data_IF_482406482084
#
_entry.id   IF_482406482084
#
_cell.length_a   1.000
_cell.length_b   1.000
_cell.length_c   1.000
_cell.angle_alpha   90.00
_cell.angle_beta   90.00
_cell.angle_gamma   90.00
#
_symmetry.space_group_name_H-M   'P 1'
#
loop_
_entity.id
_entity.type
_entity.pdbx_description
1 polymer ?
#
# COMPACT_ATOMS: atom_id res chain seq x y z
N UNK A 1 -9.04 -16.25 -33.41
CA UNK A 1 -8.94 -15.22 -32.49
C UNK A 1 -7.98 -15.77 -30.77
N UNK A 2 -7.06 -14.51 -30.50
CA UNK A 2 -6.64 -14.99 -29.26
C UNK A 2 -7.64 -14.86 -28.04
N UNK A 3 -7.59 -16.31 -27.64
CA UNK A 3 -8.38 -16.42 -26.29
C UNK A 3 -7.68 -15.13 -25.04
N UNK A 4 -8.24 -14.25 -25.15
CA UNK A 4 -8.15 -12.88 -24.10
C UNK A 4 -8.72 -13.67 -22.52
N UNK A 5 -9.50 -14.69 -22.39
CA UNK A 5 -9.71 -14.83 -21.16
C UNK A 5 -9.12 -15.33 -20.32
N UNK A 6 -7.85 -15.28 -19.93
CA UNK A 6 -7.29 -15.73 -18.90
C UNK A 6 -6.18 -14.59 -18.31
N UNK A 7 -6.70 -13.81 -18.17
CA UNK A 7 -5.42 -12.75 -17.00
C UNK A 7 -6.28 -11.67 -16.62
N UNK A 8 -7.83 -11.67 -16.57
CA UNK A 8 -8.41 -10.76 -15.69
C UNK A 8 -8.61 -11.02 -14.29
N UNK A 9 -8.79 -12.35 -14.41
CA UNK A 9 -8.90 -12.95 -13.05
C UNK A 9 -7.61 -13.00 -12.28
N UNK A 10 -6.42 -13.42 -12.57
CA UNK A 10 -5.28 -13.77 -12.20
C UNK A 10 -4.97 -12.08 -11.92
N UNK A 11 -5.00 -11.13 -12.19
CA UNK A 11 -4.94 -9.80 -12.19
C UNK A 11 -5.62 -9.39 -10.97
N UNK A 12 -7.34 -9.18 -11.12
CA UNK A 12 -8.06 -9.23 -10.03
C UNK A 12 -7.90 -9.81 -8.44
N UNK A 13 -7.21 -10.81 -8.51
CA UNK A 13 -6.59 -12.18 -7.51
C UNK A 13 -5.27 -11.61 -6.74
N UNK A 14 -4.39 -10.92 -7.81
CA UNK A 14 -3.06 -10.48 -7.50
C UNK A 14 -3.15 -8.78 -7.20
N UNK A 15 -4.02 -8.22 -7.74
CA UNK A 15 -4.50 -6.98 -6.90
C UNK A 15 -5.38 -7.52 -5.70
N UNK A 16 -6.08 -7.98 -4.99
CA UNK A 16 -6.86 -8.30 -4.08
C UNK A 16 -5.51 -8.55 -2.99
N UNK A 17 -4.46 -9.19 -3.72
CA UNK A 17 -3.38 -9.87 -2.59
C UNK A 17 -2.66 -8.63 -2.17
N UNK A 18 -2.02 -7.50 -3.08
CA UNK A 18 -1.12 -6.54 -3.27
C UNK A 18 -2.17 -5.70 -1.96
N UNK A 19 -3.17 -5.91 -2.63
CA UNK A 19 -4.06 -4.39 -1.14
C UNK A 19 -4.09 -4.61 0.05
N UNK A 20 -4.10 -6.17 0.25
CA UNK A 20 -4.31 -6.83 1.68
C UNK A 20 -2.79 -6.59 2.24
N UNK A 21 -1.79 -7.27 1.47
CA UNK A 21 -0.19 -6.98 1.87
C UNK A 21 -0.12 -5.70 2.05
N UNK A 22 -0.72 -4.63 1.41
CA UNK A 22 -0.17 -3.12 1.94
C UNK A 22 -1.08 -2.65 2.82
N UNK A 23 -2.03 -3.04 3.16
CA UNK A 23 -2.71 -2.98 4.80
C UNK A 23 -2.06 -3.74 5.59
N UNK A 24 -1.60 -4.88 5.34
CA UNK A 24 -0.50 -5.16 6.80
C UNK A 24 0.61 -4.74 6.75
N UNK A 25 1.15 -4.29 6.07
CA UNK A 25 2.55 -3.02 6.34
C UNK A 25 2.32 -1.83 6.96
N UNK A 26 1.13 -1.12 6.17
CA UNK A 26 0.25 -0.09 7.14
C UNK A 26 0.51 -0.48 8.23
N UNK A 27 -0.22 -1.69 9.02
CA UNK A 27 -0.25 -1.71 10.40
C UNK A 27 0.99 -1.92 11.11
N UNK A 28 1.88 -2.42 10.14
CA UNK A 28 2.95 -2.64 10.83
C UNK A 28 3.79 -1.97 10.94
N UNK A 29 4.19 -0.58 10.29
CA UNK A 29 4.37 0.69 9.85
C UNK A 29 3.87 1.46 11.44
N UNK A 30 2.89 1.35 11.36
CA UNK A 30 1.97 1.75 12.24
C UNK A 30 2.89 1.49 14.02
N UNK A 31 2.47 0.20 13.85
CA UNK A 31 3.33 -0.62 15.26
C UNK A 31 4.78 -0.26 15.38
N UNK A 32 5.66 -0.26 14.58
CA UNK A 32 6.86 0.31 14.64
C UNK A 32 7.04 1.98 14.93
N UNK A 33 6.31 2.57 14.72
CA UNK A 33 6.14 4.41 14.98
C UNK A 33 5.67 4.54 16.15
N UNK A 34 4.53 3.13 17.26
CA UNK A 34 4.34 3.44 17.99
C UNK A 34 5.66 2.71 19.38
N UNK A 35 5.98 2.13 18.88
CA UNK A 35 7.36 1.25 19.82
C UNK A 35 8.52 2.71 19.67
N UNK A 36 8.67 3.16 18.78
CA UNK A 36 9.97 4.49 18.61
C UNK A 36 8.91 5.50 19.31
N UNK A 37 7.69 5.91 19.26
CA UNK A 37 7.16 7.19 20.44
C UNK A 37 7.41 6.91 22.18
N UNK A 38 6.85 5.26 22.35
CA UNK A 38 6.86 4.74 23.43
C UNK A 38 8.10 5.01 24.24
N UNK A 39 9.41 4.73 23.66
CA UNK A 39 10.75 4.26 23.46
C UNK A 39 11.56 6.04 23.93
N UNK A 40 10.63 6.93 23.00
CA UNK A 40 11.60 8.26 23.53
C UNK A 40 10.85 9.05 24.46
N UNK A 41 9.46 8.43 24.94
CA UNK A 41 8.45 9.26 26.07
C UNK A 41 8.87 8.00 27.34
N UNK A 42 9.65 7.03 27.31
CA UNK A 42 10.24 5.91 28.35
C UNK A 42 11.32 5.93 28.80
N UNK A 43 12.49 5.73 27.27
CA UNK A 43 13.16 5.37 27.69
C UNK A 43 14.60 6.34 27.10
N UNK A 44 14.42 6.84 26.35
CA UNK A 44 15.28 8.41 25.97
C UNK A 44 15.20 9.68 26.75
N UNK A 45 14.78 9.77 27.70
CA UNK A 45 14.45 11.05 28.54
C UNK A 45 15.73 11.97 28.78
N UNK A 46 16.62 12.11 28.59
CA UNK A 46 17.64 12.82 28.66
C UNK A 46 17.58 13.78 27.56
N UNK A 47 17.94 14.69 27.50
CA UNK A 47 18.13 15.77 26.22
C UNK A 47 18.70 15.77 25.07
N UNK A 48 19.69 15.23 25.44
CA UNK A 48 21.21 14.46 24.70
C UNK A 48 20.41 13.46 23.40
N UNK A 49 20.16 12.45 24.35
CA UNK A 49 19.69 10.94 23.80
C UNK A 49 18.39 11.75 22.11
N UNK A 50 17.13 12.30 22.95
CA UNK A 50 17.02 12.84 22.20
C UNK A 50 16.82 13.24 20.66
N UNK A 51 17.82 14.20 20.95
CA UNK A 51 18.35 14.96 19.92
C UNK A 51 18.92 14.26 18.91
N UNK A 52 19.51 13.73 19.10
CA UNK A 52 20.78 12.15 18.14
C UNK A 52 19.25 11.32 17.61
N UNK A 53 18.18 10.80 18.52
CA UNK A 53 16.87 10.34 17.82
C UNK A 53 15.93 10.91 16.90
N UNK A 54 15.69 12.30 17.35
CA UNK A 54 14.85 13.00 16.45
C UNK A 54 15.42 12.31 14.99
N UNK A 55 16.32 12.50 14.32
CA UNK A 55 16.63 12.76 12.77
C UNK A 55 15.65 11.59 12.46
N UNK A 56 16.37 10.20 13.06
CA UNK A 56 16.32 9.23 12.93
C UNK A 56 14.68 8.88 13.13
N UNK A 57 13.86 9.54 13.45
CA UNK A 57 12.48 9.58 13.55
C UNK A 57 11.99 9.84 12.76
N UNK A 58 12.21 11.20 12.49
CA UNK A 58 11.86 12.34 11.05
C UNK A 58 12.55 11.76 9.44
N UNK A 59 13.03 10.96 9.21
CA UNK A 59 13.23 10.22 8.17
C UNK A 59 12.50 8.95 8.54
N UNK A 60 12.37 8.37 9.10
CA UNK A 60 11.27 7.18 9.69
C UNK A 60 9.91 7.65 9.21
N UNK A 61 9.55 8.70 9.67
CA UNK A 61 8.07 9.69 9.56
C UNK A 61 8.23 9.70 8.02
N UNK A 62 9.12 10.37 7.15
CA UNK A 62 9.00 10.88 5.72
C UNK A 62 8.59 9.45 4.96
N UNK A 63 9.72 8.09 5.03
CA UNK A 63 9.67 7.39 4.73
C UNK A 63 8.49 7.03 4.45
N UNK A 64 7.85 6.68 5.94
CA UNK A 64 5.86 5.60 6.34
C UNK A 64 5.57 6.38 5.10
N UNK A 65 5.57 8.26 4.98
CA UNK A 65 4.39 9.02 4.58
C UNK A 65 4.92 8.98 2.94
N UNK A 66 5.67 8.67 2.22
CA UNK A 66 5.95 8.30 0.91
C UNK A 66 5.30 6.96 0.52
N UNK A 67 6.36 5.50 1.51
CA UNK A 67 5.26 4.38 1.40
C UNK A 67 3.53 4.48 1.18
N UNK A 68 3.49 4.69 2.31
CA UNK A 68 1.26 5.20 2.32
C UNK A 68 1.29 5.80 0.85
N UNK A 69 1.91 6.97 0.65
CA UNK A 69 1.11 7.51 -0.93
C UNK A 69 1.43 6.54 -1.88
N UNK A 70 2.63 5.87 -2.26
CA UNK A 70 3.00 4.96 -2.80
C UNK A 70 2.06 3.57 -3.10
N UNK A 71 1.50 3.37 -1.86
CA UNK A 71 0.77 2.36 -1.97
C UNK A 71 -0.74 2.67 -2.01
N UNK A 72 -1.20 3.86 -1.45
CA UNK A 72 -2.30 4.45 -2.48
C UNK A 72 -2.45 4.44 -3.61
N UNK A 73 -1.43 4.61 -4.72
CA UNK A 73 -1.36 4.87 -6.28
C UNK A 73 -1.21 3.61 -6.74
N UNK A 74 -0.62 2.77 -6.33
CA UNK A 74 -0.40 1.13 -6.88
C UNK A 74 -1.97 0.85 -6.69
N UNK A 75 -2.78 0.67 -5.33
CA UNK A 75 -4.26 0.31 -5.03
C UNK A 75 -4.97 1.27 -6.08
N UNK A 76 -4.73 2.31 -6.45
CA UNK A 76 -5.55 3.10 -7.19
C UNK A 76 -5.67 2.65 -9.17
N UNK A 77 -4.54 2.55 -9.54
CA UNK A 77 -4.16 1.99 -10.56
C UNK A 77 -4.70 0.31 -10.81
N UNK A 78 -4.52 -0.02 -9.41
CA UNK A 78 -4.80 -1.75 -10.01
C UNK A 78 -6.68 -1.68 -9.62
N UNK A 79 -7.03 -0.71 -9.31
CA UNK A 79 -8.41 -0.92 -8.87
C UNK A 79 -9.05 -0.15 -10.64
N UNK A 80 -8.37 1.02 -11.03
CA UNK A 80 -8.62 1.54 -12.39
C UNK A 80 -8.42 0.20 -13.83
N UNK A 81 -7.33 -0.53 -13.49
CA UNK A 81 -7.32 -1.31 -14.30
C UNK A 81 -8.19 -2.42 -14.25
N UNK A 82 -8.84 -3.21 -13.38
CA UNK A 82 -10.13 -3.98 -12.76
C UNK A 82 -11.04 -3.19 -13.76
N UNK A 83 -11.65 -2.02 -13.47
CA UNK A 83 -12.69 -1.42 -14.05
C UNK A 83 -12.25 -1.14 -14.87
N UNK A 84 -11.52 -1.04 -16.33
CA UNK A 84 -11.39 -0.91 -17.17
C UNK A 84 -11.31 -2.55 -18.11
N UNK A 85 -10.92 -3.52 -17.69
CA UNK A 85 -11.27 -5.03 -17.88
C UNK A 85 -12.85 -5.35 -17.97
N UNK A 86 -13.39 -5.30 -16.83
CA UNK A 86 -14.90 -5.33 -16.86
C UNK A 86 -15.72 -4.30 -17.58
N UNK A 87 -15.40 -3.40 -18.47
CA UNK A 87 -16.23 -2.74 -19.28
C UNK A 87 -15.85 -2.93 -20.07
N UNK A 88 -15.12 -3.78 -20.81
CA UNK A 88 -14.21 -4.11 -22.02
C UNK A 88 -15.02 -5.00 -22.61
N UNK A 89 -15.08 -6.20 -21.42
CA UNK A 89 -15.34 -7.40 -21.23
C UNK A 89 -17.13 -7.38 -21.10
N UNK A 90 -18.14 -6.62 -20.50
CA UNK A 90 -19.20 -6.08 -20.79
C UNK A 90 -19.42 -5.99 -21.50
N UNK A 91 -18.66 -4.94 -22.63
CA UNK A 91 -18.75 -4.42 -24.23
C UNK A 91 -18.71 -5.05 -25.19
N UNK A 92 -17.73 -6.54 -24.91
CA UNK A 92 -17.66 -7.64 -25.50
C UNK A 92 -18.92 -8.28 -25.81
N UNK A 93 -19.52 -8.50 -24.26
CA UNK A 93 -20.52 -9.18 -24.09
C UNK A 93 -22.20 -9.19 -24.92
N UNK A 94 -22.13 -8.05 -24.49
CA UNK A 94 -23.62 -6.79 -25.37
C UNK A 94 -22.94 -6.96 -26.58
N UNK A 95 -21.98 -7.24 -27.27
CA UNK A 95 -22.16 -7.19 -28.82
C UNK A 95 -21.81 -8.41 -29.18
N UNK A 96 -21.60 -10.02 -28.60
CA UNK A 96 -22.07 -11.47 -29.05
C UNK A 96 -23.40 -11.65 -28.40
N UNK A 97 -24.09 -10.53 -28.12
CA UNK A 97 -25.67 -11.28 -27.24
C UNK A 97 -26.50 -11.05 -28.45
#
# INVERSE_FOLDING_TARGET
>A
MPNYTVNSDETASTSAALLNDFAQLQDKLNEVRGKIQNLLAQGYSTPAAQQKFQPFFDEFAKGFDQVNQSLQGIGQYVKAVGDAFSQTDDQLGSNLS
#
